data_IF_673145241981
#
_entry.id   IF_673145241981
#
_cell.length_a   1.000
_cell.length_b   1.000
_cell.length_c   1.000
_cell.angle_alpha   90.00
_cell.angle_beta   90.00
_cell.angle_gamma   90.00
#
_symmetry.space_group_name_H-M   'P 1'
#
loop_
_entity.id
_entity.type
_entity.pdbx_description
1 polymer ?
#
# COMPACT_ATOMS: atom_id res chain seq x y z
N UNK A 1 -19.13 -14.57 -4.83
CA UNK A 1 -17.92 -14.44 -4.82
C UNK A 1 -17.07 -13.81 -3.33
N UNK A 2 -16.64 -13.84 -3.01
CA UNK A 2 -16.03 -12.84 -1.59
C UNK A 2 -15.74 -11.89 -2.60
N UNK A 3 -15.39 -10.55 -1.68
CA UNK A 3 -15.18 -9.51 -2.57
C UNK A 3 -13.92 -8.85 -1.83
N UNK A 4 -13.02 -8.56 -2.74
CA UNK A 4 -11.42 -8.42 -2.20
C UNK A 4 -11.03 -7.06 -2.63
N UNK A 5 -10.66 -6.03 -2.46
CA UNK A 5 -9.88 -4.71 -2.77
C UNK A 5 -8.48 -4.68 -2.55
N UNK A 6 -7.78 -4.14 -3.79
CA UNK A 6 -6.55 -4.38 -3.67
C UNK A 6 -6.20 -2.68 -4.10
N UNK A 7 -5.10 -2.23 -2.95
CA UNK A 7 -4.77 -1.30 -3.09
C UNK A 7 -3.66 -0.62 -2.84
N UNK A 8 -2.88 -0.05 -3.94
CA UNK A 8 -1.32 0.30 -4.77
C UNK A 8 -0.51 1.17 -3.98
N UNK A 9 0.62 0.86 -3.80
CA UNK A 9 1.94 1.70 -3.39
C UNK A 9 1.89 2.96 -4.02
N UNK A 10 2.39 3.48 -2.88
CA UNK A 10 2.96 5.08 -3.37
C UNK A 10 3.70 4.98 -5.27
N UNK A 11 3.36 6.11 -5.78
CA UNK A 11 3.40 6.28 -7.28
C UNK A 11 2.88 5.55 -7.84
N UNK A 12 2.28 4.51 -7.30
CA UNK A 12 1.86 3.40 -8.02
C UNK A 12 0.32 3.40 -8.51
N UNK A 13 -0.30 3.18 -9.51
CA UNK A 13 -1.49 2.80 -9.58
C UNK A 13 -2.15 1.81 -9.51
N UNK A 14 -3.75 1.53 -9.52
CA UNK A 14 -5.08 0.57 -9.71
C UNK A 14 -3.96 -0.43 -10.73
N UNK A 15 -3.91 -0.13 -11.77
CA UNK A 15 -3.16 -0.78 -13.48
C UNK A 15 -2.19 -1.80 -12.63
N UNK A 16 -1.47 -1.74 -11.76
CA UNK A 16 -0.34 -2.62 -11.37
C UNK A 16 -0.99 -3.70 -11.16
N UNK A 17 -2.11 -4.21 -10.66
CA UNK A 17 -3.09 -5.23 -10.53
C UNK A 17 -3.93 -6.22 -11.55
N UNK A 18 -3.70 -5.83 -13.15
CA UNK A 18 -4.06 -5.96 -14.04
C UNK A 18 -4.16 -7.76 -14.16
N UNK A 19 -3.16 -8.10 -14.29
CA UNK A 19 -2.62 -9.60 -14.34
C UNK A 19 -3.25 -10.19 -13.29
N UNK A 20 -2.94 -9.64 -11.76
CA UNK A 20 -3.37 -10.08 -10.66
C UNK A 20 -5.18 -10.24 -10.11
N UNK A 21 -5.95 -9.19 -11.01
CA UNK A 21 -7.25 -9.12 -11.59
C UNK A 21 -7.78 -10.10 -12.19
N UNK A 22 -7.22 -10.21 -13.04
CA UNK A 22 -7.68 -11.57 -14.36
C UNK A 22 -7.35 -12.81 -13.62
N UNK A 23 -6.25 -12.83 -12.77
CA UNK A 23 -5.79 -13.92 -11.96
C UNK A 23 -6.74 -14.69 -10.56
N UNK A 24 -7.41 -13.69 -10.14
CA UNK A 24 -8.21 -13.98 -9.23
C UNK A 24 -9.71 -13.89 -9.44
N UNK A 25 -9.74 -13.43 -10.50
CA UNK A 25 -11.47 -13.06 -11.02
C UNK A 25 -12.45 -14.42 -10.79
N UNK A 26 -12.00 -15.37 -10.98
CA UNK A 26 -12.65 -16.69 -10.61
C UNK A 26 -13.17 -17.45 -9.23
N UNK A 27 -12.41 -16.50 -8.46
CA UNK A 27 -12.49 -16.68 -6.91
C UNK A 27 -13.22 -15.39 -6.19
N UNK A 28 -12.67 -14.41 -6.54
CA UNK A 28 -12.68 -13.03 -6.10
C UNK A 28 -14.09 -12.14 -7.32
N UNK A 29 -14.74 -11.34 -5.85
CA UNK A 29 -15.09 -9.99 -7.20
C UNK A 29 -14.12 -9.29 -6.40
N UNK A 30 -13.13 -8.88 -7.40
CA UNK A 30 -11.85 -8.23 -7.13
C UNK A 30 -12.55 -6.85 -7.52
N UNK A 31 -12.30 -5.47 -6.70
CA UNK A 31 -12.09 -4.20 -6.42
C UNK A 31 -10.56 -3.59 -6.76
N UNK A 32 -10.51 -2.63 -7.16
CA UNK A 32 -9.05 -1.49 -7.25
C UNK A 32 -9.78 -0.41 -7.21
N UNK A 33 -8.87 0.41 -6.69
CA UNK A 33 -9.33 2.09 -6.52
C UNK A 33 -7.64 2.58 -6.91
N UNK A 34 -7.85 3.68 -7.70
CA UNK A 34 -6.61 4.64 -7.59
C UNK A 34 -7.05 5.78 -6.50
N UNK A 35 -5.58 5.97 -5.66
CA UNK A 35 -5.68 6.99 -4.21
C UNK A 35 -5.70 8.67 -5.28
N UNK A 36 -6.49 9.64 -4.86
CA UNK A 36 -6.05 10.93 -5.22
C UNK A 36 -4.53 11.02 -5.75
N UNK A 37 -4.97 11.55 -7.05
CA UNK A 37 -3.45 12.01 -7.73
C UNK A 37 -2.72 11.14 -7.89
N UNK A 38 -3.61 9.94 -8.23
CA UNK A 38 -2.83 9.04 -8.92
C UNK A 38 -3.45 7.95 -9.72
N UNK A 39 -2.70 7.36 -11.07
CA UNK A 39 -3.43 6.68 -11.90
C UNK A 39 -4.68 8.14 -12.61
N UNK A 40 -4.11 9.11 -13.04
CA UNK A 40 -4.93 9.90 -13.75
C UNK A 40 -6.19 10.24 -12.50
N UNK A 41 -5.91 9.74 -11.34
CA UNK A 41 -7.35 10.55 -10.58
C UNK A 41 -6.98 12.11 -9.93
N UNK A 42 -7.88 12.89 -10.02
CA UNK A 42 -8.11 14.59 -9.68
C UNK A 42 -7.31 14.21 -8.11
N UNK A 43 -6.34 15.22 -7.74
CA UNK A 43 -5.86 15.38 -6.47
C UNK A 43 -6.74 16.27 -5.69
N UNK A 44 -7.26 15.60 -4.29
CA UNK A 44 -8.27 16.32 -3.92
C UNK A 44 -7.31 17.89 -3.21
N UNK A 45 -8.19 18.47 -2.87
CA UNK A 45 -7.55 19.38 -2.08
C UNK A 45 -6.83 19.13 -0.83
N UNK A 46 -6.78 18.06 -0.08
CA UNK A 46 -6.54 18.10 0.49
C UNK A 46 -4.85 17.12 1.01
N UNK A 47 -4.05 17.42 1.62
CA UNK A 47 -2.71 16.93 1.79
C UNK A 47 -3.05 15.64 2.16
N UNK A 48 -1.74 14.71 0.89
CA UNK A 48 -1.84 13.09 0.98
C UNK A 48 -1.14 12.62 2.72
N UNK A 49 -1.57 12.18 3.26
CA UNK A 49 -1.66 11.78 4.63
C UNK A 49 -2.49 10.06 4.29
N UNK A 50 -1.95 8.81 5.38
CA UNK A 50 -2.71 7.97 5.71
C UNK A 50 -3.98 7.87 5.94
N UNK A 51 -4.19 8.80 7.00
CA UNK A 51 -5.44 9.40 7.17
C UNK A 51 -6.68 9.37 6.21
N UNK A 52 -6.28 10.65 5.57
CA UNK A 52 -6.74 11.07 3.97
C UNK A 52 -7.44 9.94 3.04
N UNK A 53 -6.08 9.38 2.39
CA UNK A 53 -6.11 8.14 1.71
C UNK A 53 -7.05 6.95 2.13
N UNK A 54 -6.88 6.51 3.60
CA UNK A 54 -7.94 5.58 4.16
C UNK A 54 -9.83 6.53 4.79
N UNK A 55 -9.16 7.76 4.58
CA UNK A 55 -10.84 7.96 4.25
C UNK A 55 -11.59 7.69 2.97
N UNK A 56 -10.49 7.95 1.95
CA UNK A 56 -10.79 7.75 0.63
C UNK A 56 -11.44 6.39 0.26
N UNK A 57 -10.75 5.40 0.69
CA UNK A 57 -11.63 3.92 0.77
C UNK A 57 -12.62 3.87 1.57
N UNK A 58 -12.61 4.53 2.56
CA UNK A 58 -13.96 4.29 3.58
C UNK A 58 -15.59 5.20 2.50
N UNK A 59 -14.76 5.94 1.88
CA UNK A 59 -16.16 6.77 1.14
C UNK A 59 -16.62 6.10 -0.35
N UNK A 60 -14.79 5.19 -0.33
CA UNK A 60 -15.91 4.38 -1.61
C UNK A 60 -16.58 3.53 -1.36
N UNK A 61 -15.92 2.86 0.08
CA UNK A 61 -16.67 1.66 0.37
C UNK A 61 -18.54 2.15 0.80
N UNK A 62 -18.76 3.41 1.35
CA UNK A 62 -20.07 3.49 0.91
C UNK A 62 -20.71 3.65 0.03
N UNK A 63 -20.44 4.66 -1.20
CA UNK A 63 -20.45 4.90 -2.41
C UNK A 63 -21.13 3.22 -2.99
N UNK A 64 -20.25 2.53 -2.57
CA UNK A 64 -20.61 1.39 -3.17
C UNK A 64 -21.32 0.07 -2.33
N UNK A 65 -21.79 0.63 -1.39
CA UNK A 65 -22.65 -0.10 -0.18
C UNK A 65 -22.04 -1.61 0.99
N UNK A 66 -20.94 -1.12 0.67
CA UNK A 66 -19.65 -2.41 1.54
C UNK A 66 -20.02 -2.01 2.39
N UNK A 67 -20.04 -2.81 3.17
CA UNK A 67 -20.19 -2.80 5.22
C UNK A 67 -18.08 -3.45 5.45
N UNK A 68 -18.09 -4.44 4.96
CA UNK A 68 -16.67 -4.98 5.62
C UNK A 68 -16.39 -5.73 4.19
N UNK A 69 -14.52 -5.64 3.71
CA UNK A 69 -13.88 -5.91 2.69
C UNK A 69 -12.96 -6.61 3.28
N UNK A 70 -12.31 -7.54 2.35
CA UNK A 70 -10.83 -8.13 2.69
C UNK A 70 -9.77 -6.99 1.86
N UNK A 71 -8.80 -6.99 1.95
CA UNK A 71 -7.64 -5.98 1.60
C UNK A 71 -6.74 -6.85 1.29
N UNK A 72 -6.14 -6.64 0.24
CA UNK A 72 -4.89 -6.94 -0.23
C UNK A 72 -4.04 -5.51 -0.62
N UNK A 73 -3.24 -5.00 0.02
CA UNK A 73 -1.95 -3.59 0.28
C UNK A 73 -0.70 -4.34 -0.14
N UNK A 74 -0.61 -3.19 -1.37
CA UNK A 74 1.08 -3.38 -1.53
C UNK A 74 1.76 -1.74 -1.06
N UNK A 75 2.71 -2.09 -0.70
CA UNK A 75 3.41 -1.01 -0.02
C UNK A 75 2.56 -0.20 0.77
N UNK A 76 2.62 1.40 0.54
CA UNK A 76 1.50 1.66 1.01
C UNK A 76 0.25 1.55 1.24
N UNK A 77 -0.10 1.26 0.27
CA UNK A 77 -1.78 0.59 0.12
C UNK A 77 -2.22 -0.29 1.19
N UNK A 78 -0.88 -1.25 2.03
CA UNK A 78 -1.05 -2.01 2.77
C UNK A 78 -0.91 -1.43 4.16
N UNK A 79 0.00 -0.30 4.39
CA UNK A 79 -0.07 0.44 5.56
C UNK A 79 -1.68 1.40 5.68
N UNK A 80 -2.33 2.09 4.51
CA UNK A 80 -3.50 2.29 4.84
C UNK A 80 -4.50 1.19 5.31
N UNK A 81 -4.28 0.03 4.72
CA UNK A 81 -5.46 -1.20 5.03
C UNK A 81 -4.90 -1.37 6.99
N UNK A 82 -4.43 -1.23 7.67
CA UNK A 82 -3.54 -1.58 8.90
C UNK A 82 -3.96 -0.05 9.51
N UNK A 83 -4.15 0.84 9.18
CA UNK A 83 -5.04 1.97 9.35
C UNK A 83 -6.20 1.88 9.82
N UNK A 84 -6.98 1.63 8.53
CA UNK A 84 -8.43 1.11 8.75
C UNK A 84 -8.58 0.39 9.87
N UNK A 85 -8.07 -0.71 10.10
CA UNK A 85 -8.26 -2.14 10.45
C UNK A 85 -8.39 -1.17 11.60
N UNK A 86 -7.13 -0.65 12.54
CA UNK A 86 -7.25 0.17 13.67
C UNK A 86 -8.38 0.69 14.05
N UNK A 87 -8.76 1.88 13.24
CA UNK A 87 -9.70 3.11 14.04
C UNK A 87 -10.81 2.62 13.21
N UNK A 88 -11.31 1.95 12.05
CA UNK A 88 -12.54 1.39 11.70
C UNK A 88 -12.83 -0.14 11.68
N UNK A 89 -12.42 -1.02 12.56
CA UNK A 89 -12.10 -2.33 12.94
C UNK A 89 -13.81 -3.50 12.03
N UNK A 90 -14.58 -2.56 12.21
CA UNK A 90 -15.99 -3.11 11.55
C UNK A 90 -16.08 -3.18 10.41
N UNK A 91 -15.20 -2.23 9.69
CA UNK A 91 -14.67 -2.02 7.81
C UNK A 91 -13.99 -3.40 7.45
N UNK A 92 -12.85 -3.71 7.54
CA UNK A 92 -12.02 -4.73 7.24
C UNK A 92 -12.21 -5.92 8.08
N UNK A 93 -11.80 -6.69 7.00
CA UNK A 93 -12.11 -8.27 7.24
C UNK A 93 -10.19 -8.34 7.51
N UNK A 94 -9.83 -9.72 6.45
CA UNK A 94 -8.62 -9.83 6.87
C UNK A 94 -7.43 -8.54 5.87
N UNK A 95 -6.55 -8.79 6.01
CA UNK A 95 -5.45 -8.01 5.71
C UNK A 95 -4.15 -9.10 5.23
N UNK A 96 -4.09 -8.89 3.87
CA UNK A 96 -2.77 -9.23 3.58
C UNK A 96 -1.71 -8.04 3.47
N UNK A 97 -0.87 -7.69 3.37
CA UNK A 97 0.26 -6.81 2.89
C UNK A 97 1.66 -6.98 2.16
N UNK A 98 1.71 -6.88 1.13
CA UNK A 98 3.02 -6.30 0.50
C UNK A 98 4.11 -5.81 0.79
N UNK A 99 5.11 -5.56 0.63
CA UNK A 99 6.34 -4.66 1.43
C UNK A 99 5.93 -3.37 2.00
N UNK A 100 5.17 -3.23 3.02
CA UNK A 100 5.05 -2.26 3.32
C UNK A 100 6.20 -1.75 4.54
N UNK A 101 6.27 -0.88 4.76
CA UNK A 101 7.18 -0.12 5.65
C UNK A 101 6.73 0.16 6.95
N UNK A 102 7.05 -0.40 8.10
CA UNK A 102 5.61 -0.43 9.60
C UNK A 102 7.20 0.55 10.39
N UNK A 103 8.46 0.66 10.19
CA UNK A 103 9.12 1.69 10.98
C UNK A 103 9.32 3.11 10.48
N UNK A 104 8.87 4.02 11.32
CA UNK A 104 8.77 5.57 11.03
C UNK A 104 9.52 6.32 12.19
N UNK A 105 10.29 7.38 11.67
CA UNK A 105 10.77 7.83 12.28
C UNK A 105 11.67 9.52 11.31
N UNK A 106 12.31 10.22 12.04
CA UNK A 106 12.88 11.12 11.26
C UNK A 106 14.18 10.82 10.13
N UNK A 107 14.95 9.65 10.42
CA UNK A 107 15.91 9.24 9.64
C UNK A 107 15.25 8.61 8.89
N UNK A 108 14.33 7.24 9.12
CA UNK A 108 13.51 6.54 8.32
C UNK A 108 13.10 7.61 6.70
N UNK A 109 12.22 8.48 7.12
CA UNK A 109 11.45 9.50 6.64
C UNK A 109 12.33 9.82 5.48
N UNK A 110 13.61 10.57 6.26
CA UNK A 110 14.55 11.39 5.45
C UNK A 110 15.40 10.24 4.13
N UNK A 111 15.69 9.20 4.88
CA UNK A 111 15.75 8.27 4.23
C UNK A 111 14.99 8.16 2.45
N UNK A 112 13.70 7.83 2.85
CA UNK A 112 12.85 7.32 1.86
C UNK A 112 12.41 8.68 0.94
N UNK A 113 12.58 9.70 1.23
CA UNK A 113 12.21 11.17 0.59
C UNK A 113 13.37 11.64 -0.37
N UNK A 114 14.55 11.22 -0.09
CA UNK A 114 15.55 11.43 -1.07
C UNK A 114 15.56 10.89 -2.34
N UNK A 115 14.58 9.72 -2.53
CA UNK A 115 14.43 9.23 -3.99
C UNK A 115 12.96 10.17 -4.70
N UNK A 116 12.67 10.58 -3.68
CA UNK A 116 11.31 11.57 -4.02
C UNK A 116 11.19 13.20 -4.21
N UNK A 117 12.21 13.43 -5.13
CA UNK A 117 12.31 15.06 -5.35
C UNK A 117 12.21 14.82 -7.41
N UNK A 118 11.09 14.95 -7.93
CA UNK A 118 10.81 15.33 -9.26
C UNK A 118 12.13 15.92 -10.24
N UNK A 119 12.86 16.84 -9.77
CA UNK A 119 13.98 17.53 -10.73
C UNK A 119 15.10 16.40 -10.99
N UNK A 120 15.35 15.79 -9.33
CA UNK A 120 16.35 14.60 -9.33
C UNK A 120 16.12 13.22 -10.15
N UNK A 121 14.64 12.67 -10.25
CA UNK A 121 14.37 12.17 -11.19
C UNK A 121 14.11 12.03 -12.67
N UNK A 122 14.00 13.40 -12.92
CA UNK A 122 13.71 13.82 -14.41
C UNK A 122 15.60 13.86 -14.88
N UNK A 123 16.33 14.38 -13.63
CA UNK A 123 17.94 14.15 -14.56
C UNK A 123 18.68 12.72 -14.54
N UNK A 124 18.50 12.00 -12.60
CA UNK A 124 19.35 11.26 -12.57
C UNK A 124 18.67 9.73 -13.62
N UNK A 125 17.11 9.60 -13.65
CA UNK A 125 16.10 8.42 -14.05
C UNK A 125 14.84 8.86 -15.42
N UNK A 126 15.70 9.33 -16.03
CA UNK A 126 14.54 10.04 -17.19
C UNK A 126 13.36 8.93 -17.83
N UNK A 127 13.79 7.62 -17.48
CA UNK A 127 12.45 6.64 -18.05
C UNK A 127 11.71 6.51 -16.88
N UNK A 128 12.21 6.32 -15.95
CA UNK A 128 11.24 6.50 -14.69
C UNK A 128 10.53 7.81 -14.38
N UNK A 129 11.04 8.76 -15.01
CA UNK A 129 10.37 9.77 -14.64
C UNK A 129 8.93 9.96 -16.24
N UNK A 130 9.39 9.53 -17.25
CA UNK A 130 8.71 9.20 -18.37
C UNK A 130 7.40 8.14 -17.96
N UNK A 131 7.61 7.14 -17.22
CA UNK A 131 6.36 6.07 -16.68
C UNK A 131 5.63 6.98 -15.66
N UNK A 132 6.29 7.56 -14.74
CA UNK A 132 5.28 8.62 -14.04
C UNK A 132 4.44 9.52 -14.91
N UNK A 133 4.47 10.37 -15.92
CA UNK A 133 3.96 11.06 -16.61
C UNK A 133 2.87 10.29 -17.46
N UNK A 134 3.33 9.05 -18.07
CA UNK A 134 2.29 8.43 -18.55
C UNK A 134 0.90 7.47 -17.48
N UNK A 135 1.69 7.59 -16.23
CA UNK A 135 0.56 6.75 -15.05
C UNK A 135 0.15 8.03 -14.43
N UNK A 136 0.19 8.73 -14.25
CA UNK A 136 -0.33 9.34 -13.62
C UNK A 136 -0.60 11.56 -14.37
N UNK A 137 -0.19 11.67 -15.74
CA UNK A 137 -0.35 13.18 -16.21
C UNK A 137 0.64 13.45 -16.17
N UNK A 138 1.12 14.55 -17.16
CA UNK A 138 2.33 14.92 -17.72
C UNK A 138 2.55 15.87 -16.93
N UNK A 139 1.38 16.26 -16.39
CA UNK A 139 1.52 17.92 -15.43
C UNK A 139 1.63 17.25 -13.85
N UNK A 140 0.89 16.30 -13.66
CA UNK A 140 0.12 16.29 -12.25
C UNK A 140 1.48 15.39 -11.57
N UNK A 141 2.18 14.05 -12.18
CA UNK A 141 3.30 13.58 -11.51
C UNK A 141 4.13 14.24 -10.82
N UNK A 142 4.87 15.45 -10.57
CA UNK A 142 5.80 16.02 -10.37
C UNK A 142 5.17 16.42 -8.70
N UNK A 143 3.87 17.25 -9.03
CA UNK A 143 2.87 17.67 -7.64
C UNK A 143 2.67 15.89 -7.08
N UNK A 144 2.20 15.29 -7.27
CA UNK A 144 1.96 13.71 -6.76
C UNK A 144 3.18 13.58 -6.06
N UNK A 145 4.34 13.41 -6.77
CA UNK A 145 5.78 12.83 -6.22
C UNK A 145 6.20 13.85 -4.91
N UNK A 146 5.87 14.84 -4.86
CA UNK A 146 6.18 16.13 -4.12
C UNK A 146 5.14 15.73 -2.84
N UNK A 147 4.05 15.95 -2.83
CA UNK A 147 2.56 15.21 -1.79
C UNK A 147 3.10 13.99 -1.08
N UNK A 148 3.99 12.99 -1.82
CA UNK A 148 4.10 12.03 -1.26
C UNK A 148 5.29 11.77 -0.66
N UNK A 149 6.29 12.42 -0.85
CA UNK A 149 7.77 12.83 -0.15
C UNK A 149 6.87 13.51 1.23
N UNK A 150 5.95 14.86 1.07
CA UNK A 150 5.43 15.39 2.52
C UNK A 150 5.01 14.49 3.11
N UNK A 151 4.02 13.47 2.94
CA UNK A 151 3.46 12.24 3.40
C UNK A 151 4.26 11.30 4.57
N UNK A 152 5.19 11.07 3.27
CA UNK A 152 6.84 10.27 4.13
C UNK A 152 7.18 11.01 4.92
N UNK A 153 7.27 12.06 5.10
CA UNK A 153 7.77 13.35 5.91
C UNK A 153 7.03 13.50 7.31
N UNK A 154 5.38 13.39 7.21
CA UNK A 154 4.35 13.48 7.72
C UNK A 154 4.35 11.86 9.02
N UNK A 155 4.74 10.68 8.73
CA UNK A 155 5.05 9.69 9.11
C UNK A 155 5.58 9.29 10.17
N UNK A 156 6.97 10.31 9.64
CA UNK A 156 7.47 10.01 11.43
C UNK A 156 6.91 10.45 12.44
N UNK A 157 5.81 11.69 12.39
CA UNK A 157 4.81 12.34 13.26
C UNK A 157 3.65 11.47 13.60
N UNK A 158 3.11 10.90 12.52
CA UNK A 158 1.81 10.42 12.62
C UNK A 158 1.64 8.61 12.37
N UNK A 159 2.60 8.23 12.68
CA UNK A 159 3.03 6.91 12.16
C UNK A 159 1.87 6.13 13.05
N UNK A 160 1.04 4.73 12.88
CA UNK A 160 0.88 3.96 13.78
C UNK A 160 2.03 3.37 14.94
N UNK A 161 1.83 3.49 16.12
CA UNK A 161 2.42 3.17 17.36
C UNK A 161 2.02 1.71 17.83
N UNK A 162 2.85 1.20 18.89
CA UNK A 162 2.39 -0.38 19.18
C UNK A 162 1.21 -0.50 19.53
N UNK A 163 0.72 0.33 20.27
CA UNK A 163 -0.70 0.84 20.75
C UNK A 163 -1.49 0.67 19.84
N UNK A 164 -1.37 0.89 18.64
CA UNK A 164 -1.93 0.94 18.25
C UNK A 164 -2.48 -0.49 17.38
N UNK A 165 -1.01 -1.14 16.87
CA UNK A 165 -0.75 -2.60 16.44
C UNK A 165 -1.34 -3.31 17.02
N UNK A 166 -1.47 -3.33 18.43
CA UNK A 166 -1.97 -4.17 19.59
C UNK A 166 -3.55 -3.90 19.20
N UNK A 167 -4.13 -3.08 19.06
CA UNK A 167 -5.50 -2.66 18.60
C UNK A 167 -5.91 -3.42 17.52
N UNK A 168 -5.29 -4.02 17.01
CA UNK A 168 -6.08 -4.77 15.22
C UNK A 168 -6.72 -5.96 15.65
N UNK A 169 -7.50 -5.79 15.46
CA UNK A 169 -8.16 -7.45 15.73
C UNK A 169 -8.28 -8.05 14.50
N UNK A 170 -8.30 -7.42 13.36
CA UNK A 170 -8.19 -8.64 12.26
C UNK A 170 -7.26 -9.11 11.57
N UNK A 171 -7.24 -10.51 11.44
CA UNK A 171 -6.43 -11.55 11.31
C UNK A 171 -5.84 -10.55 10.07
N UNK A 172 -4.21 -10.85 10.02
CA UNK A 172 -3.14 -9.80 9.26
C UNK A 172 -1.99 -10.83 8.95
N UNK A 173 -1.93 -10.66 7.92
CA UNK A 173 -0.27 -11.60 7.20
C UNK A 173 0.46 -10.20 6.56
N UNK A 174 1.68 -9.52 7.05
CA UNK A 174 2.52 -9.61 7.01
C UNK A 174 3.62 -9.79 5.78
N UNK A 175 3.55 -9.78 4.19
CA UNK A 175 4.77 -10.39 3.30
C UNK A 175 5.54 -9.24 3.25
N UNK A 176 6.94 -10.01 3.33
CA UNK A 176 7.39 -8.99 2.34
C UNK A 176 8.44 -9.66 1.37
N UNK A 177 9.09 -8.96 0.70
CA UNK A 177 10.24 -9.65 -0.74
C UNK A 177 11.39 -10.24 0.25
N UNK A 178 11.93 -11.66 0.13
CA UNK A 178 13.46 -11.54 0.29
C UNK A 178 14.21 -10.43 -0.06
N UNK A 179 14.30 -9.65 -1.22
CA UNK A 179 15.58 -9.14 -2.02
C UNK A 179 14.59 -7.25 -1.88
N UNK A 180 13.70 -6.88 -1.26
CA UNK A 180 13.53 -5.96 -0.58
C UNK A 180 14.20 -5.07 0.00
N UNK A 181 14.32 -3.82 -0.10
CA UNK A 181 15.72 -3.18 0.25
C UNK A 181 14.83 -2.13 0.65
N UNK A 182 13.58 -1.71 1.11
CA UNK A 182 13.36 -0.88 1.30
C UNK A 182 12.22 -1.12 2.98
N UNK A 183 11.74 -2.30 3.04
CA UNK A 183 11.26 -3.21 4.19
C UNK A 183 12.18 -4.32 4.52
N UNK A 184 12.61 -4.55 6.24
CA UNK A 184 13.48 -5.30 6.69
C UNK A 184 12.48 -6.46 7.21
N UNK A 185 13.30 -7.73 7.49
CA UNK A 185 12.68 -8.92 8.39
C UNK A 185 12.37 -8.26 9.67
N UNK A 186 13.74 -7.19 10.78
CA UNK A 186 12.82 -6.75 11.52
C UNK A 186 11.58 -5.99 12.50
N UNK A 187 11.33 -5.04 10.96
CA UNK A 187 10.79 -4.09 11.53
C UNK A 187 8.88 -5.31 11.35
N UNK A 188 9.31 -6.32 10.20
CA UNK A 188 8.25 -6.96 9.47
C UNK A 188 7.27 -8.11 10.55
N UNK A 189 8.67 -8.69 11.37
CA UNK A 189 8.62 -9.40 12.62
C UNK A 189 8.22 -8.88 13.84
N UNK A 190 8.94 -7.52 14.50
CA UNK A 190 8.68 -6.86 15.64
C UNK A 190 7.05 -6.27 15.17
N UNK A 191 6.70 -5.79 14.38
CA UNK A 191 5.24 -5.40 13.99
C UNK A 191 4.44 -6.80 14.36
N UNK A 192 4.68 -7.87 13.30
CA UNK A 192 3.44 -9.24 13.52
C UNK A 192 3.32 -9.60 15.04
N UNK A 193 4.29 -9.53 16.09
CA UNK A 193 4.41 -9.50 17.24
C UNK A 193 3.20 -8.81 18.03
N UNK A 194 2.93 -7.66 17.80
CA UNK A 194 2.06 -6.94 18.56
C UNK A 194 0.80 -6.78 17.69
N UNK A 195 0.71 -7.50 16.72
CA UNK A 195 -1.24 -8.12 16.16
C UNK A 195 -1.59 -8.82 16.65
N UNK A 196 -2.75 -8.90 17.18
CA UNK A 196 -3.29 -10.60 17.89
C UNK A 196 -3.45 -11.28 16.86
N UNK A 197 -4.04 -11.09 16.04
CA UNK A 197 -4.05 -12.41 14.55
C UNK A 197 -2.79 -11.59 13.62
N UNK A 198 -1.96 -11.43 13.99
CA UNK A 198 -0.85 -11.49 13.45
C UNK A 198 -0.03 -12.48 12.63
N UNK A 199 0.56 -12.84 11.45
CA UNK A 199 1.14 -13.77 10.61
C UNK A 199 2.21 -12.60 10.07
N UNK A 200 3.67 -13.40 9.68
CA UNK A 200 4.31 -12.84 8.61
C UNK A 200 4.96 -14.00 7.54
N UNK A 201 5.30 -13.35 6.11
CA UNK A 201 5.48 -14.33 5.34
C UNK A 201 6.94 -13.48 4.45
N UNK A 202 7.88 -13.99 4.30
CA UNK A 202 9.24 -13.45 3.79
C UNK A 202 9.14 -14.99 2.38
N UNK A 203 9.01 -13.77 1.05
CA UNK A 203 8.59 -14.15 0.01
C UNK A 203 10.19 -14.37 -0.84
N UNK A 204 10.28 -15.56 -1.02
CA UNK A 204 11.84 -16.15 -1.74
C UNK A 204 11.93 -15.27 -3.12
N UNK A 205 13.41 -14.54 -3.21
CA UNK A 205 13.58 -13.89 -4.95
C UNK A 205 12.69 -12.40 -5.08
N UNK A 206 11.30 -12.32 -4.05
CA UNK A 206 10.54 -11.17 -4.39
C UNK A 206 11.41 -9.60 -4.24
N UNK A 207 11.35 -8.73 -4.92
CA UNK A 207 12.35 -7.21 -4.60
C UNK A 207 10.84 -6.62 -4.15
N UNK A 208 10.89 -5.33 -3.94
CA UNK A 208 10.35 -4.26 -3.60
C UNK A 208 9.15 -4.22 -4.53
N UNK A 209 9.99 -3.22 -5.76
CA UNK A 209 8.98 -3.02 -6.62
C UNK A 209 7.81 -4.32 -7.56
N UNK A 210 6.86 -3.50 -7.50
CA UNK A 210 5.54 -4.58 -7.97
C UNK A 210 5.46 -5.25 -8.93
N UNK A 211 6.02 -4.31 -9.89
CA UNK A 211 5.79 -5.13 -11.28
C UNK A 211 7.27 -6.06 -11.69
N UNK A 212 7.69 -6.38 -10.43
CA UNK A 212 9.02 -7.57 -10.53
C UNK A 212 8.49 -8.55 -9.84
N UNK A 213 7.63 -8.43 -9.03
CA UNK A 213 6.67 -9.72 -8.30
C UNK A 213 6.29 -10.73 -9.29
N UNK A 214 6.71 -11.99 -8.59
CA UNK A 214 6.00 -13.51 -10.19
C UNK A 214 4.71 -13.36 -9.57
N UNK A 215 3.92 -13.07 -10.65
CA UNK A 215 2.35 -12.95 -10.50
C UNK A 215 1.67 -14.36 -9.38
N UNK A 216 2.15 -15.33 -9.78
CA UNK A 216 2.28 -17.00 -9.27
C UNK A 216 2.44 -16.38 -7.65
N UNK A 217 3.27 -16.35 -7.18
CA UNK A 217 3.59 -15.93 -5.86
C UNK A 217 2.56 -15.02 -4.88
N UNK A 218 2.35 -14.24 -5.34
CA UNK A 218 0.98 -13.11 -5.32
C UNK A 218 0.24 -13.57 -5.07
N UNK A 219 -0.35 -14.09 -6.53
CA UNK A 219 -1.75 -14.84 -6.15
C UNK A 219 -2.00 -16.60 -5.60
N UNK A 220 -0.93 -16.95 -5.55
CA UNK A 220 -0.75 -18.01 -4.24
C UNK A 220 -1.15 -17.65 -2.74
N UNK A 221 -0.05 -16.18 -2.21
CA UNK A 221 -0.52 -16.25 -1.09
C UNK A 221 -2.15 -15.75 -0.83
N UNK A 222 -2.38 -14.75 -1.61
CA UNK A 222 -3.82 -14.44 -1.63
C UNK A 222 -4.71 -15.64 -1.65
N UNK A 223 -4.64 -16.56 -2.32
CA UNK A 223 -6.03 -17.16 -2.48
C UNK A 223 -5.78 -18.14 -1.40
N UNK A 224 -4.18 -18.82 -0.54
CA UNK A 224 -4.24 -19.01 0.20
C UNK A 224 -4.73 -18.64 2.02
N UNK A 225 -4.56 -17.35 1.79
CA UNK A 225 -4.99 -16.43 3.04
C UNK A 225 -6.38 -16.19 2.63
N UNK A 226 -6.83 -15.41 2.04
CA UNK A 226 -8.31 -15.33 2.09
C UNK A 226 -9.45 -16.07 1.64
N UNK A 227 -8.68 -17.54 1.49
CA UNK A 227 -9.77 -18.57 1.64
C UNK A 227 -10.80 -18.65 2.46
#
# INVERSE_FOLDING_TARGET
>A
MKELLLLHGALGSKDQFADLEIALADKYKIHTINFSGHGRRPSHHHAFTIQNLAHEVLDWMNEHYIQTIDIFGYSMGGYVALWLARFYPDRVGKILTLGTKLKWNDEEAEKEVKMLNPEVIVEKVPAFAQNLAERHGEHEWKSMVTKTALMMKDLAHTHLTEQDFIKIESPVLLCRGENDNMVTFDETEYTTRMIKNGGHKTLTGVPHPFEKVPLQIIQTEIESFFA
#
